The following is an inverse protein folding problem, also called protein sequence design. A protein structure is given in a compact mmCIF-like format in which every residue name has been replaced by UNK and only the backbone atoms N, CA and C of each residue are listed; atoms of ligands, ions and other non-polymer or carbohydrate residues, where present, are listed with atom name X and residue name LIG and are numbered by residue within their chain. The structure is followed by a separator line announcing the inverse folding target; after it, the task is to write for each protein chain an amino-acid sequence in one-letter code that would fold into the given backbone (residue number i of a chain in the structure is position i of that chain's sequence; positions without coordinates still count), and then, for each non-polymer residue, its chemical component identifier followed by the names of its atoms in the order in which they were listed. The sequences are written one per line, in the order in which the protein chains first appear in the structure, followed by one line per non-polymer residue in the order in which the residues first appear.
data_IF_742501115828
#
_entry.id   IF_742501115828
#
_cell.length_a   1.000
_cell.length_b   1.000
_cell.length_c   1.000
_cell.angle_alpha   90.00
_cell.angle_beta   90.00
_cell.angle_gamma   90.00
#
_symmetry.space_group_name_H-M   'P 1'
#
loop_
_entity.id
_entity.type
_entity.pdbx_description
1 polymer ?
#
# COMPACT_ATOMS: atom_id res chain seq x y z
N UNK A 1 0.74 2.85 15.59
CA UNK A 1 -0.23 2.84 14.17
C UNK A 1 0.60 2.95 13.09
N UNK A 2 0.40 2.73 12.01
CA UNK A 2 1.22 2.28 10.48
C UNK A 2 0.11 3.81 9.87
N UNK A 3 1.08 4.72 9.69
CA UNK A 3 1.59 6.15 9.04
C UNK A 3 -0.08 5.71 7.46
N UNK A 4 0.37 5.14 6.84
CA UNK A 4 -0.32 4.88 5.58
C UNK A 4 -1.71 4.60 6.21
N UNK A 5 -2.07 3.95 6.60
CA UNK A 5 -3.41 3.09 7.12
C UNK A 5 -4.56 3.78 7.48
N UNK A 6 -4.20 5.52 7.31
CA UNK A 6 -5.60 6.46 7.96
C UNK A 6 -5.13 7.19 6.45
N UNK A 7 -6.27 7.79 6.53
CA UNK A 7 -6.42 8.95 5.43
C UNK A 7 -5.60 10.10 5.33
N UNK A 8 -5.58 10.55 6.88
CA UNK A 8 -4.56 11.81 7.19
C UNK A 8 -3.15 11.42 6.86
N UNK A 9 -2.41 10.16 7.34
CA UNK A 9 -1.28 9.95 6.89
C UNK A 9 -0.66 9.53 5.25
N UNK A 10 -1.94 9.34 4.42
CA UNK A 10 -1.74 9.18 3.20
C UNK A 10 -2.00 10.19 2.98
N UNK A 11 -2.13 11.40 2.91
CA UNK A 11 -2.61 12.78 2.92
C UNK A 11 -0.76 13.34 3.23
N UNK A 12 -0.69 13.04 3.84
CA UNK A 12 0.36 13.89 4.33
C UNK A 12 2.19 13.32 3.75
N UNK A 13 1.69 11.81 3.58
CA UNK A 13 2.91 11.21 2.18
C UNK A 13 2.68 11.89 0.46
N UNK A 14 1.38 11.76 0.59
CA UNK A 14 1.27 12.47 -0.95
C UNK A 14 1.88 14.08 -0.85
N UNK A 15 1.59 14.89 0.09
CA UNK A 15 1.79 16.60 0.14
C UNK A 15 3.09 16.66 -0.28
N UNK A 16 4.39 15.90 0.61
CA UNK A 16 5.38 15.58 1.16
C UNK A 16 6.39 15.17 -0.23
N UNK A 17 5.43 14.63 -0.94
CA UNK A 17 6.22 13.70 -2.32
C UNK A 17 7.07 12.97 -1.81
N UNK A 18 6.63 11.83 -1.04
CA UNK A 18 7.16 10.48 -0.54
C UNK A 18 7.04 9.56 -1.47
N UNK A 19 6.06 9.37 -2.53
CA UNK A 19 5.83 8.52 -3.67
C UNK A 19 6.87 8.90 -4.26
N UNK A 20 7.46 9.80 -5.17
CA UNK A 20 8.90 10.26 -5.92
C UNK A 20 9.94 9.52 -5.18
N UNK A 21 10.06 9.75 -3.93
CA UNK A 21 11.35 8.65 -3.07
C UNK A 21 11.43 7.30 -3.08
N UNK A 22 9.88 6.62 -2.84
CA UNK A 22 9.46 5.62 -3.12
C UNK A 22 9.72 4.88 -4.06
N UNK A 23 9.52 5.72 -5.07
CA UNK A 23 9.62 4.69 -6.72
C UNK A 23 10.97 4.74 -7.01
N UNK A 24 11.98 5.83 -6.83
CA UNK A 24 13.44 6.14 -6.67
C UNK A 24 13.93 5.00 -5.96
N UNK A 25 13.72 4.29 -5.08
CA UNK A 25 14.37 3.47 -3.79
C UNK A 25 13.91 2.26 -4.44
N UNK A 26 12.47 1.93 -5.22
CA UNK A 26 12.30 0.75 -5.59
C UNK A 26 12.99 0.45 -6.78
N UNK A 27 13.49 1.53 -7.50
CA UNK A 27 14.13 1.12 -8.79
C UNK A 27 15.46 0.39 -8.27
N UNK A 28 16.04 1.14 -7.48
CA UNK A 28 17.63 0.96 -6.80
C UNK A 28 18.04 0.04 -6.42
N UNK A 29 17.05 -0.37 -5.37
CA UNK A 29 16.85 -1.46 -4.22
C UNK A 29 16.88 -2.99 -4.63
N UNK A 30 17.63 -3.95 -3.81
CA UNK A 30 17.94 -5.49 -4.56
C UNK A 30 17.31 -6.09 -3.51
N UNK A 31 17.14 -5.88 -1.81
CA UNK A 31 16.37 -6.41 -0.98
C UNK A 31 14.93 -6.45 -0.98
N UNK A 32 14.61 -7.92 -1.60
CA UNK A 32 12.74 -8.35 -2.01
C UNK A 32 12.34 -7.88 -1.17
N UNK A 33 12.47 -7.83 0.62
CA UNK A 33 11.45 -7.16 1.61
C UNK A 33 11.47 -5.88 1.57
N UNK A 34 11.87 -5.07 1.20
CA UNK A 34 12.04 -3.79 1.19
C UNK A 34 11.36 -3.24 -0.27
N UNK A 35 11.89 -4.23 -1.73
CA UNK A 35 11.30 -3.74 -2.40
C UNK A 35 9.98 -4.12 -2.48
N UNK A 36 9.02 -5.37 -1.44
CA UNK A 36 7.86 -5.61 -1.66
C UNK A 36 7.11 -4.73 -0.71
N UNK A 37 7.52 -4.38 0.12
CA UNK A 37 7.60 -3.26 1.00
C UNK A 37 7.23 -2.00 0.28
N UNK A 38 7.68 -1.36 -0.79
CA UNK A 38 8.19 -0.09 -1.10
C UNK A 38 7.25 -0.25 -2.09
N UNK A 39 6.78 -1.63 -3.33
CA UNK A 39 5.64 -1.65 -4.12
C UNK A 39 4.09 -1.29 -3.06
N UNK A 40 3.98 -1.76 -2.29
CA UNK A 40 2.95 -2.14 -1.26
C UNK A 40 2.33 -0.58 -0.68
N UNK A 41 3.60 0.19 -0.60
CA UNK A 41 3.27 1.45 0.22
C UNK A 41 2.60 2.42 -1.20
N UNK A 42 3.74 2.26 -2.58
CA UNK A 42 3.21 3.00 -3.39
C UNK A 42 2.43 2.81 -4.04
N UNK A 43 1.59 1.27 -3.94
CA UNK A 43 -0.14 1.22 -4.70
C UNK A 43 -0.92 1.66 -3.48
N UNK A 44 -0.49 1.62 -2.32
CA UNK A 44 -1.68 2.87 -1.48
C UNK A 44 -1.69 4.46 -1.54
N UNK A 45 -0.23 4.92 -1.97
CA UNK A 45 -0.54 6.05 -2.44
C UNK A 45 -0.83 6.41 -3.54
N UNK A 46 -0.75 5.54 -4.55
CA UNK A 46 -1.25 5.86 -6.11
C UNK A 46 -2.63 5.67 -5.51
N UNK A 47 -3.26 4.68 -5.10
CA UNK A 47 -4.74 4.28 -5.50
C UNK A 47 -5.85 5.48 -4.62
N UNK A 48 -6.54 5.47 -5.04
CA UNK A 48 -7.85 6.44 -4.59
C UNK A 48 -8.59 6.58 -3.31
N UNK A 49 -8.47 7.14 -3.41
CA UNK A 49 -9.31 7.35 -1.19
C UNK A 49 -10.15 6.61 -1.27
N UNK A 50 -9.94 6.15 -0.21
CA UNK A 50 -12.03 5.56 -0.36
C UNK A 50 -13.02 6.33 0.78
N UNK A 51 -14.16 5.30 0.81
CA UNK A 51 -15.19 6.38 1.20
C UNK A 51 -15.23 6.73 2.34
N UNK A 52 -15.96 7.80 2.40
CA UNK A 52 -16.53 8.09 4.14
C UNK A 52 -16.83 7.19 5.25
N UNK A 53 -15.98 6.68 6.06
CA UNK A 53 -16.13 6.16 7.06
C UNK A 53 -15.53 4.46 6.79
N UNK A 54 -14.38 4.81 5.78
CA UNK A 54 -13.29 4.00 5.69
C UNK A 54 -11.65 4.19 5.66
N UNK A 55 -11.78 5.40 6.12
CA UNK A 55 -10.80 6.02 5.74
C UNK A 55 -9.65 4.82 7.00
N UNK A 56 -9.57 4.33 7.88
CA UNK A 56 -8.29 3.29 8.48
C UNK A 56 -8.68 1.96 7.69
N UNK A 57 -7.63 1.89 6.47
CA UNK A 57 -7.65 0.41 5.91
C UNK A 57 -7.82 -0.86 6.89
N UNK A 58 -6.68 -0.62 8.06
CA UNK A 58 -7.42 -1.84 8.93
C UNK A 58 -8.18 -2.12 9.81
N UNK A 59 -9.24 -1.11 9.33
CA UNK A 59 -10.83 -1.66 9.95
C UNK A 59 -11.84 -2.06 9.33
N UNK A 60 -11.35 -1.75 8.13
CA UNK A 60 -12.33 -1.67 7.11
C UNK A 60 -12.47 -3.31 7.06
N UNK A 61 -13.97 -3.57 6.95
CA UNK A 61 -14.51 -5.07 6.80
C UNK A 61 -13.88 -5.17 5.03
N UNK A 62 -12.99 -6.24 5.08
CA UNK A 62 -13.15 -6.85 3.51
C UNK A 62 -14.07 -7.92 2.83
N UNK A 63 -14.80 -7.52 1.91
CA UNK A 63 -15.83 -8.58 1.28
C UNK A 63 -14.94 -10.28 1.14
N UNK A 64 -15.55 -11.37 1.35
CA UNK A 64 -14.86 -12.58 1.18
C UNK A 64 -14.20 -12.70 -0.29
N UNK A 65 -15.16 -12.63 -0.86
CA UNK A 65 -14.30 -12.78 -2.74
C UNK A 65 -12.98 -11.87 -2.99
N UNK A 66 -13.06 -10.42 -2.33
CA UNK A 66 -12.32 -9.71 -2.32
C UNK A 66 -10.77 -9.93 -1.28
N UNK A 67 -10.87 -10.80 -0.72
CA UNK A 67 -10.34 -11.67 0.15
C UNK A 67 -9.44 -12.65 -0.22
N UNK A 68 -10.24 -12.88 -1.35
CA UNK A 68 -9.23 -14.15 -1.79
C UNK A 68 -8.78 -14.17 -3.15
N UNK A 69 -9.16 -12.68 -3.37
CA UNK A 69 -8.34 -11.57 -4.77
C UNK A 69 -6.69 -11.47 -4.29
N UNK A 70 -7.12 -10.80 -2.83
CA UNK A 70 -5.93 -10.75 -2.02
C UNK A 70 -4.67 -11.66 -1.54
N UNK A 71 -4.98 -12.69 -1.27
CA UNK A 71 -4.65 -13.91 -0.56
C UNK A 71 -3.75 -14.60 -2.23
N UNK A 72 -4.90 -14.85 -3.35
CA UNK A 72 -3.91 -15.12 -4.43
C UNK A 72 -2.78 -13.88 -5.11
N UNK A 73 -2.96 -12.75 -5.25
CA UNK A 73 -2.02 -11.42 -5.32
C UNK A 73 -1.10 -12.02 -4.94
N UNK A 74 -1.10 -12.62 -3.10
CA UNK A 74 0.13 -12.45 -2.17
C UNK A 74 0.88 -13.62 -2.43
N UNK A 75 0.25 -14.67 -3.23
CA UNK A 75 0.48 -15.93 -3.14
C UNK A 75 1.74 -16.05 -4.59
N UNK A 76 1.16 -14.98 -5.66
CA UNK A 76 1.80 -15.49 -6.80
C UNK A 76 2.70 -13.82 -6.32
N UNK A 77 3.22 -12.78 -5.68
CA UNK A 77 3.99 -12.36 -5.14
C UNK A 77 5.26 -12.99 -4.39
N UNK A 78 5.10 -13.75 -3.88
CA UNK A 78 5.95 -15.11 -2.92
C UNK A 78 6.33 -15.75 -4.28
N UNK A 79 5.74 -16.06 -5.35
CA UNK A 79 6.39 -17.42 -6.27
C UNK A 79 7.45 -16.56 -7.41
N UNK A 80 7.70 -15.33 -6.80
CA UNK A 80 8.73 -14.47 -7.65
C UNK A 80 9.97 -14.34 -7.07
#
# INVERSE_FOLDING_TARGET
EQLAATKSGRTQLRSRGSYLVLRELHNWERDPEVLSACLKLIQVLIGDEPEAGMENLLEVAVPEELQRRLRRAEEEEREK
#
